data_IF_003430776680
#
_entry.id   IF_003430776680
#
_cell.length_a   1.000
_cell.length_b   1.000
_cell.length_c   1.000
_cell.angle_alpha   90.00
_cell.angle_beta   90.00
_cell.angle_gamma   90.00
#
_symmetry.space_group_name_H-M   'P 1'
#
loop_
_entity.id
_entity.type
_entity.pdbx_description
1 polymer ?
#
# COMPACT_ATOMS: atom_id res chain seq x y z
N UNK A 1 7.92 -19.57 -26.73
CA UNK A 1 6.88 -18.40 -25.91
C UNK A 1 7.91 -17.96 -25.55
N UNK A 2 7.34 -16.17 -25.85
CA UNK A 2 8.36 -15.51 -25.04
C UNK A 2 8.04 -15.53 -23.45
N UNK A 3 8.64 -15.14 -22.34
CA UNK A 3 8.53 -15.11 -21.13
C UNK A 3 7.83 -13.66 -20.57
N UNK A 4 6.53 -13.91 -19.72
CA UNK A 4 6.01 -12.54 -19.47
C UNK A 4 6.72 -11.47 -18.53
N UNK A 5 6.43 -10.62 -19.05
CA UNK A 5 7.62 -9.48 -17.88
C UNK A 5 7.09 -9.11 -16.65
N UNK A 6 7.93 -8.57 -15.56
CA UNK A 6 7.13 -8.15 -14.27
C UNK A 6 5.68 -7.29 -14.49
N UNK A 7 5.92 -6.53 -15.14
CA UNK A 7 4.76 -5.77 -15.84
C UNK A 7 3.76 -6.55 -16.10
N UNK A 8 3.45 -7.39 -17.67
CA UNK A 8 2.62 -8.34 -17.64
C UNK A 8 2.09 -9.01 -16.83
N UNK A 9 2.75 -9.72 -15.37
CA UNK A 9 2.25 -10.17 -14.21
C UNK A 9 1.81 -9.42 -13.47
N UNK A 10 1.70 -8.07 -12.69
CA UNK A 10 1.27 -7.46 -12.19
C UNK A 10 0.38 -6.84 -12.41
N UNK A 11 0.40 -6.66 -14.00
CA UNK A 11 -0.86 -5.99 -15.31
C UNK A 11 -2.22 -7.28 -14.79
N UNK A 12 -1.77 -8.31 -14.01
CA UNK A 12 -3.02 -9.31 -14.25
C UNK A 12 -4.46 -8.72 -13.88
N UNK A 13 -5.94 -9.41 -14.11
CA UNK A 13 -6.74 -9.21 -13.74
C UNK A 13 -6.85 -9.46 -11.90
N UNK A 14 -7.07 -8.98 -11.11
CA UNK A 14 -7.08 -9.35 -9.55
C UNK A 14 -8.37 -9.79 -9.60
N UNK A 15 -8.97 -10.93 -7.95
CA UNK A 15 -10.03 -11.61 -7.78
C UNK A 15 -10.48 -10.48 -7.47
N UNK A 16 -11.85 -10.68 -7.90
CA UNK A 16 -13.44 -10.01 -7.24
C UNK A 16 -13.15 -10.09 -5.93
N UNK A 17 -13.84 -10.00 -5.36
CA UNK A 17 -14.20 -9.65 -3.73
C UNK A 17 -15.69 -8.92 -3.88
N UNK A 18 -16.83 -9.95 -3.96
CA UNK A 18 -18.23 -9.40 -3.53
C UNK A 18 -18.90 -9.25 -1.81
N UNK A 19 -19.00 -8.13 -1.90
CA UNK A 19 -19.53 -8.10 -0.64
C UNK A 19 -21.33 -8.59 -0.09
N UNK A 20 -21.08 -9.55 0.55
CA UNK A 20 -22.52 -10.03 1.26
C UNK A 20 -22.12 -9.93 3.32
N UNK A 21 -21.88 -8.46 3.20
CA UNK A 21 -21.20 -8.33 4.82
C UNK A 21 -22.85 -7.78 5.10
N UNK A 22 -23.47 -7.80 6.67
CA UNK A 22 -24.48 -7.35 6.86
C UNK A 22 -24.29 -6.01 7.26
N UNK A 23 -24.35 -4.50 7.20
CA UNK A 23 -24.08 -3.52 7.72
C UNK A 23 -23.88 -3.24 9.75
N UNK A 24 -22.54 -3.28 9.60
CA UNK A 24 -22.07 -3.52 11.71
C UNK A 24 -21.65 -2.68 11.58
N UNK A 25 -22.19 -1.40 12.53
CA UNK A 25 -21.46 -0.01 13.02
C UNK A 25 -20.74 -0.68 14.03
N UNK A 26 -19.03 -0.22 13.68
CA UNK A 26 -18.46 -0.40 14.91
C UNK A 26 -18.22 0.49 15.77
N UNK A 27 -19.06 0.71 16.75
CA UNK A 27 -18.92 1.89 17.66
C UNK A 27 -17.58 1.96 18.28
N UNK A 28 -16.55 1.49 18.43
CA UNK A 28 -15.78 2.10 18.74
C UNK A 28 -14.44 2.69 17.51
N UNK A 29 -14.43 3.92 18.34
CA UNK A 29 -13.62 4.58 17.31
C UNK A 29 -11.78 4.56 17.95
N UNK A 30 -11.56 4.37 16.78
CA UNK A 30 -9.56 3.72 17.14
C UNK A 30 -9.18 4.87 17.44
N UNK A 31 -8.13 5.25 17.99
CA UNK A 31 -7.53 6.33 18.00
C UNK A 31 -6.73 6.51 16.81
N UNK A 32 -6.75 7.93 16.53
CA UNK A 32 -5.97 8.48 15.27
C UNK A 32 -4.90 9.36 15.28
N UNK A 33 -4.09 9.85 14.37
CA UNK A 33 -3.31 10.96 14.67
C UNK A 33 -4.29 12.15 13.61
N UNK A 34 -4.55 13.28 14.31
CA UNK A 34 -4.87 14.51 13.99
C UNK A 34 -4.32 15.13 12.36
N UNK A 35 -5.14 14.79 11.34
CA UNK A 35 -4.58 15.61 10.07
C UNK A 35 -5.51 16.12 9.84
N UNK A 36 -5.65 17.57 9.55
CA UNK A 36 -6.57 18.60 9.23
C UNK A 36 -7.04 18.31 7.63
N UNK A 37 -7.97 18.07 7.37
CA UNK A 37 -9.21 17.61 5.77
C UNK A 37 -8.36 18.18 4.90
N UNK A 38 -8.00 19.72 4.56
CA UNK A 38 -7.00 20.29 3.86
C UNK A 38 -5.84 19.61 3.56
N UNK A 39 -5.28 19.50 4.24
CA UNK A 39 -3.61 18.88 4.49
C UNK A 39 -4.00 17.29 3.70
N UNK A 40 -5.07 16.88 3.05
CA UNK A 40 -5.19 15.39 2.51
C UNK A 40 -5.53 15.96 1.74
N UNK A 41 -4.51 15.47 0.41
CA UNK A 41 -4.91 15.89 -0.93
C UNK A 41 -4.60 14.80 -1.93
N UNK A 42 -5.34 15.10 -3.51
CA UNK A 42 -4.82 13.70 -4.23
C UNK A 42 -3.64 13.84 -4.31
N UNK A 43 -2.53 12.05 -4.69
CA UNK A 43 -1.58 12.08 -5.38
C UNK A 43 -1.54 11.72 -6.24
N UNK A 44 -1.58 12.76 -7.27
CA UNK A 44 -1.53 12.88 -8.97
C UNK A 44 -0.36 12.44 -9.54
N UNK A 45 0.76 12.27 -8.82
CA UNK A 45 2.28 11.44 -9.57
C UNK A 45 2.13 10.35 -9.27
N UNK A 46 1.48 9.39 -7.99
CA UNK A 46 1.34 8.10 -8.43
C UNK A 46 0.55 7.91 -9.35
N UNK A 47 0.99 7.38 -10.88
CA UNK A 47 0.67 6.85 -11.76
C UNK A 47 1.26 6.24 -12.55
N UNK A 48 0.73 4.81 -13.57
CA UNK A 48 1.38 4.12 -14.57
C UNK A 48 2.35 5.12 -15.41
N UNK A 49 2.39 6.70 -15.71
CA UNK A 49 3.17 6.80 -16.59
C UNK A 49 4.48 7.01 -15.86
N UNK A 50 4.69 7.50 -14.27
CA UNK A 50 5.60 7.97 -13.89
C UNK A 50 6.25 6.83 -13.16
N UNK A 51 5.46 5.88 -12.32
CA UNK A 51 5.82 4.42 -12.43
C UNK A 51 6.61 3.82 -13.29
N UNK A 52 6.24 3.86 -14.58
CA UNK A 52 7.27 3.21 -15.33
C UNK A 52 8.37 3.19 -16.17
N UNK A 53 8.06 5.01 -15.90
CA UNK A 53 9.84 5.84 -15.78
C UNK A 53 10.67 5.70 -14.98
N UNK A 54 10.33 5.52 -13.64
CA UNK A 54 11.19 5.12 -12.97
C UNK A 54 11.76 3.54 -12.58
N UNK A 55 11.11 2.56 -12.72
CA UNK A 55 10.89 1.46 -12.94
C UNK A 55 10.69 0.57 -14.19
N UNK A 56 10.48 1.26 -15.15
CA UNK A 56 10.40 0.54 -16.31
C UNK A 56 11.49 -0.63 -16.36
N UNK A 57 12.62 -0.36 -16.36
CA UNK A 57 14.08 -1.58 -16.98
C UNK A 57 13.64 -2.60 -15.84
N UNK A 58 13.34 -2.59 -14.82
CA UNK A 58 12.66 -3.35 -13.57
C UNK A 58 11.35 -4.30 -14.04
N UNK A 59 10.45 -3.90 -14.67
CA UNK A 59 9.45 -3.89 -14.82
C UNK A 59 9.68 -4.58 -16.26
N UNK A 60 10.23 -4.32 -17.23
CA UNK A 60 10.52 -5.25 -18.58
C UNK A 60 11.04 -6.34 -18.14
N UNK A 61 11.73 -6.57 -17.19
CA UNK A 61 12.26 -8.01 -17.13
C UNK A 61 11.29 -9.28 -17.13
N UNK A 62 11.87 -9.94 -18.12
CA UNK A 62 10.70 -11.08 -18.05
C UNK A 62 11.06 -12.01 -16.72
N UNK A 63 9.95 -12.71 -16.39
CA UNK A 63 9.78 -13.42 -15.08
C UNK A 63 9.53 -14.58 -15.73
N UNK A 64 9.74 -16.33 -14.51
CA UNK A 64 9.11 -17.35 -14.55
C UNK A 64 8.29 -17.46 -13.34
N UNK A 65 8.06 -16.48 -13.23
CA UNK A 65 7.00 -16.45 -11.82
C UNK A 65 5.49 -16.81 -12.22
N UNK A 66 4.83 -17.58 -12.20
CA UNK A 66 3.40 -18.37 -12.23
C UNK A 66 2.43 -17.45 -11.50
N UNK A 67 1.73 -16.08 -11.27
CA UNK A 67 1.04 -16.45 -10.20
C UNK A 67 0.22 -16.22 -10.26
N UNK A 68 -0.45 -16.66 -8.76
CA UNK A 68 -1.83 -17.65 -8.22
C UNK A 68 -3.08 -16.45 -8.78
N UNK A 69 -3.74 -17.20 -9.72
CA UNK A 69 -5.16 -16.20 -10.20
C UNK A 69 -5.80 -17.28 -9.57
N UNK A 70 -6.37 -16.02 -7.88
CA UNK A 70 -7.52 -16.64 -7.52
C UNK A 70 -9.03 -16.36 -7.89
N UNK A 71 -9.57 -17.42 -7.45
CA UNK A 71 -11.03 -17.51 -7.51
C UNK A 71 -11.97 -16.26 -7.38
N UNK A 72 -12.73 -15.77 -8.30
CA UNK A 72 -13.22 -14.54 -7.04
C UNK A 72 -14.12 -15.01 -5.63
N UNK A 73 -14.46 -14.43 -5.18
CA UNK A 73 -14.83 -14.62 -3.75
C UNK A 73 -15.98 -13.60 -3.44
N UNK A 74 -17.09 -14.14 -2.24
CA UNK A 74 -17.77 -13.73 -1.82
C UNK A 74 -17.24 -13.69 -0.20
N UNK A 75 -17.46 -12.38 0.49
CA UNK A 75 -17.35 -12.70 1.67
C UNK A 75 -18.30 -12.05 3.32
N UNK A 76 -18.18 -12.19 4.34
CA UNK A 76 -19.49 -11.87 5.36
C UNK A 76 -18.70 -11.38 6.17
N UNK A 77 -17.92 -10.95 5.98
CA UNK A 77 -17.23 -9.86 7.60
C UNK A 77 -15.72 -9.73 7.02
N UNK A 78 -15.18 -8.40 7.68
CA UNK A 78 -13.75 -8.05 7.35
C UNK A 78 -12.67 -8.66 7.43
N UNK A 79 -12.62 -9.85 8.00
CA UNK A 79 -11.77 -10.52 8.43
C UNK A 79 -11.86 -12.24 7.18
N UNK A 80 -13.00 -12.38 6.64
CA UNK A 80 -12.94 -12.70 5.52
C UNK A 80 -12.35 -11.82 4.28
N UNK A 81 -12.93 -10.94 4.54
CA UNK A 81 -12.18 -9.82 3.43
C UNK A 81 -10.75 -9.64 3.42
N UNK A 82 -10.27 -9.48 4.76
CA UNK A 82 -8.55 -9.06 5.02
C UNK A 82 -7.97 -10.47 4.54
N UNK A 83 -8.63 -11.65 5.00
CA UNK A 83 -7.78 -12.83 4.10
C UNK A 83 -7.78 -13.47 2.83
N UNK A 84 -8.91 -12.90 2.09
CA UNK A 84 -9.37 -13.49 1.13
C UNK A 84 -8.50 -12.16 -0.36
N UNK A 85 -8.33 -10.94 0.30
CA UNK A 85 -7.97 -9.45 -0.37
C UNK A 85 -6.06 -10.00 -0.06
N UNK A 86 -5.48 -10.10 1.16
CA UNK A 86 -4.08 -10.58 1.25
C UNK A 86 -3.60 -11.62 0.97
N UNK A 87 -4.17 -13.22 1.14
CA UNK A 87 -3.57 -14.38 0.49
C UNK A 87 -3.50 -14.49 -0.79
N UNK A 88 -4.17 -13.75 -1.39
CA UNK A 88 -4.18 -13.73 -3.26
C UNK A 88 -2.83 -12.45 -3.40
N UNK A 89 -3.05 -11.27 -2.51
CA UNK A 89 -2.44 -10.35 -3.02
C UNK A 89 -0.64 -10.96 -2.87
N UNK A 90 -0.36 -11.04 -1.82
CA UNK A 90 0.64 -11.86 -0.99
C UNK A 90 1.32 -13.19 -2.31
N UNK A 91 0.24 -13.91 -2.39
CA UNK A 91 1.17 -14.83 -3.44
C UNK A 91 0.93 -14.61 -4.69
N UNK A 92 0.58 -13.38 -5.29
CA UNK A 92 0.85 -12.90 -6.72
C UNK A 92 2.55 -11.82 -6.18
N UNK A 93 2.64 -11.13 -5.32
CA UNK A 93 3.40 -10.56 -5.36
C UNK A 93 4.65 -10.30 -4.41
N UNK A 94 4.74 -11.47 -3.58
CA UNK A 94 5.65 -12.24 -2.72
C UNK A 94 6.81 -12.43 -3.87
N UNK A 95 6.69 -13.05 -4.70
CA UNK A 95 7.94 -13.62 -5.55
C UNK A 95 8.47 -12.28 -6.77
N UNK A 96 8.21 -11.59 -7.24
CA UNK A 96 8.14 -10.42 -8.00
C UNK A 96 8.64 -9.59 -7.45
N UNK A 97 8.40 -8.84 -6.08
CA UNK A 97 9.10 -8.07 -5.01
C UNK A 97 10.09 -8.63 -4.67
N UNK A 98 9.84 -9.93 -4.97
CA UNK A 98 11.04 -10.89 -4.04
C UNK A 98 12.57 -10.70 -5.35
N UNK A 99 12.10 -10.53 -6.39
CA UNK A 99 13.24 -10.64 -7.12
C UNK A 99 13.64 -8.38 -8.12
N UNK A 100 12.57 -8.00 -8.02
CA UNK A 100 12.43 -6.67 -7.91
C UNK A 100 13.29 -5.85 -6.63
N UNK A 101 13.12 -6.50 -5.66
CA UNK A 101 14.16 -5.60 -4.54
C UNK A 101 15.44 -6.40 -4.41
N UNK A 102 15.79 -7.77 -4.78
CA UNK A 102 17.05 -7.72 -5.13
C UNK A 102 17.97 -6.95 -6.22
N UNK A 103 17.01 -6.82 -7.37
CA UNK A 103 17.75 -6.29 -8.40
C UNK A 103 18.19 -4.57 -7.92
N UNK A 104 16.64 -4.12 -7.09
CA UNK A 104 16.83 -2.58 -6.75
C UNK A 104 17.99 -2.94 -5.47
N UNK A 105 18.04 -3.52 -4.82
CA UNK A 105 18.66 -3.15 -3.62
C UNK A 105 19.45 -3.20 -3.71
N UNK A 106 20.74 -4.50 -5.40
CA UNK A 106 22.09 -4.50 -5.51
C UNK A 106 22.63 -2.79 -5.97
N UNK A 107 21.51 -2.41 -6.91
CA UNK A 107 22.44 -1.35 -7.04
C UNK A 107 21.74 0.27 -6.23
N UNK A 108 21.59 -0.20 -4.87
CA UNK A 108 21.43 0.71 -3.82
C UNK A 108 22.99 -0.12 -2.69
N UNK A 109 23.64 -0.84 -3.24
CA UNK A 109 24.46 -1.24 -1.91
C UNK A 109 24.05 -2.21 -1.04
N UNK A 110 22.83 -2.95 -1.10
CA UNK A 110 21.92 -3.70 0.08
C UNK A 110 21.37 -4.95 -0.67
N UNK A 111 21.28 -5.97 0.00
CA UNK A 111 20.42 -7.39 -0.53
C UNK A 111 19.19 -7.34 0.26
N UNK A 112 18.08 -6.94 0.62
CA UNK A 112 16.77 -6.68 1.20
C UNK A 112 16.47 -8.18 0.86
N UNK A 113 15.89 -8.58 1.72
CA UNK A 113 14.50 -10.03 2.08
C UNK A 113 13.81 -9.21 2.71
N UNK A 114 12.65 -9.61 1.56
CA UNK A 114 10.88 -8.46 1.56
C UNK A 114 10.10 -10.01 2.94
N UNK A 115 9.65 -9.46 3.99
CA UNK A 115 8.99 -10.28 4.44
C UNK A 115 7.40 -9.57 4.85
N UNK A 116 6.36 -10.31 5.30
CA UNK A 116 5.08 -10.23 4.86
C UNK A 116 4.49 -10.77 6.05
N UNK A 117 4.08 -9.96 7.11
CA UNK A 117 3.39 -9.92 8.25
C UNK A 117 1.66 -9.69 8.21
N UNK A 118 0.91 -10.44 7.97
CA UNK A 118 -0.69 -10.34 8.81
C UNK A 118 -1.08 -10.05 10.26
N UNK A 119 -1.74 -9.57 11.12
CA UNK A 119 -1.77 -8.98 12.57
C UNK A 119 -0.92 -9.10 13.61
N UNK A 120 0.77 -9.05 12.75
CA UNK A 120 1.67 -8.74 14.08
C UNK A 120 1.72 -7.30 14.43
N UNK A 121 1.67 -6.94 15.59
CA UNK A 121 1.69 -5.42 16.48
C UNK A 121 3.30 -5.36 15.39
N UNK A 122 3.48 -3.78 15.30
CA UNK A 122 4.17 -3.40 15.13
C UNK A 122 5.17 -3.27 16.25
N UNK A 123 6.27 -3.52 15.91
CA UNK A 123 7.81 -3.44 16.47
C UNK A 123 8.43 -2.48 16.36
N UNK A 124 8.86 -2.24 17.32
CA UNK A 124 9.46 -0.61 16.80
C UNK A 124 10.06 0.27 18.52
N UNK A 125 11.20 0.77 18.69
CA UNK A 125 11.47 1.44 19.66
C UNK A 125 10.74 3.23 19.77
N UNK A 126 9.85 3.50 18.91
CA UNK A 126 8.65 4.30 19.00
C UNK A 126 7.33 4.02 19.49
N UNK A 127 7.18 2.80 19.41
CA UNK A 127 5.93 2.17 19.57
C UNK A 127 5.34 1.96 21.02
N UNK A 128 4.86 2.90 21.78
CA UNK A 128 4.93 3.27 22.95
C UNK A 128 3.45 3.35 23.53
N UNK A 129 2.76 2.07 23.97
CA UNK A 129 1.72 1.73 24.01
C UNK A 129 0.80 0.30 24.20
N UNK A 130 -0.66 0.94 23.80
CA UNK A 130 -0.70 -0.48 22.98
C UNK A 130 -0.91 -0.76 22.07
N UNK A 131 -0.30 -2.41 21.31
CA UNK A 131 -0.17 -2.93 20.08
C UNK A 131 -0.43 -1.95 19.06
N UNK A 132 -0.23 -1.68 18.51
CA UNK A 132 -0.93 -1.29 16.89
C UNK A 132 -0.57 -2.10 16.30
N UNK A 133 -2.22 -2.92 15.07
CA UNK A 133 -1.93 -4.22 14.66
C UNK A 133 -2.55 -4.13 13.22
N UNK A 134 -1.62 -3.02 12.54
CA UNK A 134 -2.05 -3.23 11.03
C UNK A 134 -2.79 -4.67 10.38
N UNK A 135 -3.38 -4.54 9.42
CA UNK A 135 -3.91 -5.69 8.73
C UNK A 135 -2.95 -6.52 7.91
N UNK A 136 -1.64 -6.11 7.29
CA UNK A 136 -0.35 -6.31 6.97
C UNK A 136 0.81 -5.39 7.05
N UNK A 137 1.64 -5.73 7.80
CA UNK A 137 3.17 -4.71 7.58
C UNK A 137 3.80 -5.20 6.76
N UNK A 138 4.86 -4.47 5.70
CA UNK A 138 5.69 -5.30 4.62
C UNK A 138 6.80 -4.87 4.97
N UNK A 139 8.09 -5.12 5.55
CA UNK A 139 9.59 -4.63 5.63
C UNK A 139 10.17 -5.41 5.01
N UNK A 140 11.47 -5.04 5.07
CA UNK A 140 12.66 -5.37 4.15
C UNK A 140 13.42 -5.88 5.71
N UNK A 141 13.90 -6.85 5.76
CA UNK A 141 14.81 -7.90 7.09
C UNK A 141 16.06 -7.35 6.72
N UNK A 142 16.36 -5.97 7.25
CA UNK A 142 17.45 -5.47 7.35
C UNK A 142 18.06 -5.61 8.64
N UNK A 143 19.56 -4.59 9.29
CA UNK A 143 19.76 -4.77 10.78
C UNK A 143 19.58 -2.93 10.59
N UNK A 144 18.82 -2.00 11.31
CA UNK A 144 17.67 -2.74 12.05
C UNK A 144 16.78 -2.55 11.18
N UNK A 145 15.81 -3.54 11.57
CA UNK A 145 14.05 -3.98 10.98
C UNK A 145 13.52 -3.02 9.89
N UNK A 146 13.48 -2.82 8.74
CA UNK A 146 12.94 -1.35 8.08
C UNK A 146 10.95 -1.66 7.48
N UNK A 147 10.13 -0.88 8.29
CA UNK A 147 9.03 -0.84 7.37
C UNK A 147 8.97 -0.18 6.23
N UNK A 148 8.35 -1.16 5.22
CA UNK A 148 8.35 -0.75 3.98
C UNK A 148 6.95 0.36 3.35
N UNK A 149 5.96 -0.77 3.95
CA UNK A 149 4.60 -0.37 3.47
C UNK A 149 3.70 -0.96 5.16
N UNK A 150 2.39 -0.05 5.42
CA UNK A 150 1.60 -0.83 6.57
C UNK A 150 0.10 -0.66 5.78
N UNK A 151 -0.63 -1.21 6.07
CA UNK A 151 -1.64 -1.78 5.78
C UNK A 151 -3.47 -1.37 7.10
N UNK A 152 -4.47 -1.24 5.86
CA UNK A 152 -5.80 -1.39 6.78
C UNK A 152 -6.64 -2.15 6.08
N UNK A 153 -7.92 -2.73 5.92
CA UNK A 153 -9.02 -3.23 5.47
C UNK A 153 -10.35 -2.31 5.70
N UNK A 154 -11.01 -2.02 4.86
CA UNK A 154 -12.26 -1.78 5.00
C UNK A 154 -12.89 -1.95 3.90
N UNK A 155 -14.81 -2.68 4.42
CA UNK A 155 -15.55 -2.77 3.51
C UNK A 155 -16.18 -1.47 3.17
N UNK A 156 -16.20 -2.27 1.53
CA UNK A 156 -16.62 -0.30 0.69
C UNK A 156 -17.88 -0.24 0.86
N UNK A 157 -18.77 -1.02 1.54
CA UNK A 157 -20.25 -0.88 2.07
C UNK A 157 -19.89 0.36 3.37
N UNK A 158 -18.72 0.46 3.95
CA UNK A 158 -18.73 1.01 5.26
C UNK A 158 -18.00 2.85 4.83
N UNK A 159 -16.98 2.38 3.73
CA UNK A 159 -16.04 3.46 3.62
C UNK A 159 -15.03 3.34 1.65
N UNK A 160 -15.61 4.22 0.76
CA UNK A 160 -14.94 4.44 -0.68
C UNK A 160 -13.86 5.36 -0.45
N UNK A 161 -12.72 5.28 -1.30
CA UNK A 161 -12.20 7.12 -1.47
C UNK A 161 -13.21 8.08 -2.29
N UNK A 162 -14.26 7.76 -2.83
CA UNK A 162 -15.23 8.76 -3.44
C UNK A 162 -15.85 9.57 -2.52
N UNK A 163 -15.62 9.18 -0.75
CA UNK A 163 -16.04 9.78 0.17
C UNK A 163 -15.46 11.07 0.95
N UNK A 164 -14.24 10.90 0.46
CA UNK A 164 -13.42 11.64 0.87
C UNK A 164 -13.64 12.98 -0.72
N UNK A 165 -13.49 12.83 -1.33
CA UNK A 165 -14.01 13.75 -3.00
C UNK A 165 -15.34 14.20 -2.88
N UNK A 166 -16.30 13.37 -2.21
CA UNK A 166 -17.88 13.95 -1.78
C UNK A 166 -17.92 14.93 -0.53
N UNK A 167 -16.47 15.20 0.39
CA UNK A 167 -16.67 15.83 1.52
C UNK A 167 -17.46 15.22 2.32
N UNK A 168 -17.56 13.75 2.45
CA UNK A 168 -18.73 12.71 3.75
C UNK A 168 -17.91 12.85 4.81
N UNK A 169 -18.74 12.96 5.93
CA UNK A 169 -18.31 13.59 7.25
C UNK A 169 -17.56 12.12 7.80
N UNK A 170 -16.14 12.25 8.43
CA UNK A 170 -15.32 11.18 9.16
C UNK A 170 -15.16 10.27 7.74
N UNK A 171 -14.71 11.37 6.21
CA UNK A 171 -14.32 10.08 5.56
C UNK A 171 -12.73 10.44 4.78
N UNK A 172 -12.07 11.23 5.95
CA UNK A 172 -10.63 10.99 6.14
C UNK A 172 -10.29 10.03 7.21
N UNK A 173 -10.94 9.84 8.16
CA UNK A 173 -10.66 9.13 8.80
C UNK A 173 -9.79 7.50 8.84
N UNK A 174 -9.99 6.86 7.72
CA UNK A 174 -8.97 5.62 7.50
C UNK A 174 -7.49 6.15 7.16
N UNK A 175 -7.47 7.44 6.60
CA UNK A 175 -5.91 8.21 5.88
C UNK A 175 -5.40 8.07 7.75
N UNK A 176 -6.58 9.23 8.57
CA UNK A 176 -5.77 9.36 10.04
C UNK A 176 -5.32 8.25 10.96
N UNK A 177 -5.86 6.78 10.49
CA UNK A 177 -5.89 5.76 10.91
C UNK A 177 -4.80 5.31 10.61
N UNK A 178 -4.36 4.85 9.22
CA UNK A 178 -3.06 4.51 8.53
C UNK A 178 -2.38 5.61 8.80
N UNK A 179 -2.07 6.58 9.35
CA UNK A 179 -1.00 7.41 10.13
C UNK A 179 -0.57 7.15 11.02
N UNK A 180 -1.80 6.84 11.69
CA UNK A 180 -0.93 5.74 13.13
C UNK A 180 0.04 4.71 13.20
N UNK A 181 -0.03 4.23 12.44
CA UNK A 181 0.97 3.08 11.73
C UNK A 181 2.21 3.74 11.51
N UNK A 182 2.10 4.56 10.47
CA UNK A 182 3.31 5.34 9.21
C UNK A 182 4.09 6.35 9.76
N UNK A 183 4.00 6.66 11.00
CA UNK A 183 4.26 7.49 11.74
C UNK A 183 5.55 6.88 12.87
N UNK A 184 5.29 5.72 13.16
CA UNK A 184 5.91 5.26 14.55
C UNK A 184 6.73 4.21 13.76
N UNK A 185 6.32 3.52 12.79
CA UNK A 185 7.10 2.55 11.78
C UNK A 185 8.10 3.24 11.20
N UNK A 186 8.05 4.25 11.21
CA UNK A 186 9.18 5.32 10.04
C UNK A 186 9.17 4.93 8.83
N UNK A 187 7.91 4.50 7.98
CA UNK A 187 7.85 4.56 6.81
C UNK A 187 6.47 5.56 6.50
N UNK A 188 6.70 6.16 5.75
CA UNK A 188 5.59 7.19 4.73
C UNK A 188 4.10 6.00 4.19
N UNK A 189 4.42 5.32 3.75
CA UNK A 189 3.78 4.55 2.67
C UNK A 189 2.48 3.67 3.33
N UNK A 190 1.65 3.87 3.47
CA UNK A 190 0.56 2.91 3.74
C UNK A 190 -0.73 3.05 2.87
N UNK A 191 -1.66 1.75 2.76
CA UNK A 191 -2.33 1.08 2.04
C UNK A 191 -3.80 1.12 2.46
N UNK A 192 -4.74 1.37 2.34
CA UNK A 192 -6.69 1.32 2.90
C UNK A 192 -6.64 0.23 1.34
N UNK A 193 -7.44 -1.73 1.73
CA UNK A 193 -7.66 -2.57 0.94
C UNK A 193 -9.27 -2.56 1.20
N UNK A 194 -9.96 -2.15 -0.01
CA UNK A 194 -11.23 -2.29 -0.23
C UNK A 194 -11.61 -4.07 -0.63
N UNK A 195 -13.64 -4.42 -0.95
CA UNK A 195 -13.36 -5.11 -1.97
C UNK A 195 -13.41 -4.16 -3.37
N UNK A 196 -13.43 -3.35 -3.62
CA UNK A 196 -13.60 -2.39 -4.81
C UNK A 196 -12.92 -1.62 -5.15
N UNK A 197 -11.79 -1.40 -4.50
CA UNK A 197 -10.21 -0.27 -4.42
C UNK A 197 -9.49 -0.94 -3.69
N UNK A 198 -7.71 0.09 -4.24
CA UNK A 198 -7.01 0.32 -3.19
C UNK A 198 -6.80 1.92 -3.07
N UNK A 199 -6.75 2.11 -1.96
CA UNK A 199 -6.30 3.71 -1.75
C UNK A 199 -4.84 3.47 -0.94
N UNK A 200 -3.47 3.70 -1.92
CA UNK A 200 -2.39 4.08 -1.95
C UNK A 200 -2.41 5.63 -1.28
N UNK A 201 -1.58 5.52 -0.10
CA UNK A 201 -1.30 6.62 0.51
C UNK A 201 0.13 7.24 1.34
N UNK A 202 0.51 8.22 0.92
CA UNK A 202 1.67 8.74 0.96
C UNK A 202 1.77 10.13 2.51
N UNK A 203 2.40 9.50 3.53
CA UNK A 203 3.06 10.93 4.21
C UNK A 203 3.69 11.65 4.21
N UNK A 204 3.59 12.62 5.15
CA UNK A 204 4.57 13.93 4.74
C UNK A 204 4.31 15.03 5.88
N UNK A 205 5.69 15.32 6.51
CA UNK A 205 5.36 16.19 7.44
C UNK A 205 5.30 17.74 6.90
N UNK A 206 4.58 18.79 7.54
CA UNK A 206 4.26 20.12 7.20
C UNK A 206 5.27 20.99 7.66
N UNK A 207 5.26 21.90 7.66
CA UNK A 207 6.19 23.68 8.28
C UNK A 207 4.62 23.29 10.06
N UNK A 208 5.64 23.75 11.09
CA UNK A 208 5.56 23.42 12.16
C UNK A 208 4.89 22.19 12.94
N UNK A 209 5.50 21.05 11.98
CA UNK A 209 5.31 19.58 12.56
C UNK A 209 4.21 19.09 12.31
N UNK A 210 2.93 19.70 11.71
CA UNK A 210 1.82 19.21 11.02
C UNK A 210 2.04 17.55 10.30
N UNK A 211 1.36 16.77 10.08
CA UNK A 211 1.13 15.79 9.32
C UNK A 211 0.21 16.17 7.97
N UNK A 212 1.07 16.04 7.16
CA UNK A 212 -0.04 16.35 5.69
C UNK A 212 -0.13 14.65 5.02
N UNK A 213 -0.82 14.54 4.31
CA UNK A 213 -0.94 12.91 3.44
C UNK A 213 -1.46 13.13 2.07
N UNK A 214 -1.01 12.70 1.20
CA UNK A 214 -1.42 12.15 -0.51
C UNK A 214 -2.03 11.21 -0.49
N UNK A 215 -3.15 10.75 -1.51
CA UNK A 215 -3.78 9.10 -1.53
C UNK A 215 -4.17 9.41 -3.38
N UNK A 216 -3.95 7.79 -3.44
CA UNK A 216 -4.86 7.67 -4.92
C UNK A 216 -5.37 6.45 -4.56
N UNK A 217 -6.76 6.52 -5.92
CA UNK A 217 -7.17 5.16 -5.51
C UNK A 217 -7.04 4.44 -7.24
N UNK A 218 -7.24 3.11 -6.38
CA UNK A 218 -6.84 2.19 -7.50
C UNK A 218 -7.77 1.04 -7.64
N UNK A 219 -9.02 1.19 -8.46
CA UNK A 219 -10.42 0.37 -8.72
C UNK A 219 -9.50 -1.23 -8.74
N UNK A 220 -9.78 -2.18 -8.23
CA UNK A 220 -9.80 -3.63 -8.09
C UNK A 220 -9.92 -4.25 -9.50
N UNK A 221 -11.26 -3.76 -10.46
CA UNK A 221 -10.90 -4.11 -11.85
C UNK A 221 -10.07 -3.93 -12.64
N UNK A 222 -8.99 -2.61 -12.37
CA UNK A 222 -8.21 -2.35 -13.39
C UNK A 222 -7.02 -3.58 -13.48
N UNK A 223 -6.84 -3.54 -14.71
CA UNK A 223 -6.14 -4.62 -15.10
C UNK A 223 -5.21 -4.34 -17.08
N UNK A 224 -4.29 -4.62 -17.56
CA UNK A 224 -3.37 -4.56 -18.23
C UNK A 224 -2.51 -3.47 -18.60
N UNK A 225 -1.35 -3.69 -19.45
CA UNK A 225 0.04 -3.49 -18.80
C UNK A 225 -0.07 -1.96 -19.41
N UNK A 226 -1.34 -1.21 -19.76
CA UNK A 226 -1.13 0.49 -19.71
C UNK A 226 -1.91 0.60 -18.73
N UNK A 227 -2.15 -0.05 -17.13
CA UNK A 227 -3.17 0.99 -16.13
C UNK A 227 -2.66 0.64 -15.36
N UNK A 228 -2.40 1.52 -13.81
CA UNK A 228 -1.81 0.96 -12.49
C UNK A 228 -3.19 0.45 -11.99
N UNK A 229 -2.62 -0.78 -11.86
CA UNK A 229 -3.90 -2.29 -10.78
C UNK A 229 -2.94 -2.28 -9.22
N UNK A 230 -3.84 -2.55 -9.03
CA UNK A 230 -3.16 -2.92 -7.25
C UNK A 230 -2.20 -3.75 -6.89
N UNK A 231 -1.79 -4.79 -8.05
CA UNK A 231 -0.91 -5.09 -8.04
C UNK A 231 0.66 -4.09 -8.05
N UNK A 232 0.32 -3.70 -9.10
CA UNK A 232 1.69 -2.84 -9.66
C UNK A 232 2.04 -1.74 -9.05
N UNK A 233 0.68 -0.95 -8.36
CA UNK A 233 0.61 0.09 -7.07
C UNK A 233 1.10 -0.66 -5.67
N UNK A 234 0.99 -1.76 -5.38
CA UNK A 234 1.84 -2.15 -4.42
C UNK A 234 2.74 -2.23 -4.51
N UNK A 235 3.08 -3.24 -5.20
CA UNK A 235 4.61 -3.39 -5.82
C UNK A 235 5.17 -1.89 -6.38
N UNK A 236 5.07 -0.71 -6.76
CA UNK A 236 5.53 0.26 -6.83
C UNK A 236 5.99 1.48 -5.11
N UNK A 237 4.92 0.80 -4.10
CA UNK A 237 4.92 1.16 -3.24
C UNK A 237 6.71 0.55 -2.44
N UNK A 238 6.40 -0.66 -2.21
CA UNK A 238 7.66 -1.16 -1.80
C UNK A 238 8.90 -0.73 -2.59
N UNK A 239 8.48 -0.41 -4.04
CA UNK A 239 10.26 -0.34 -4.40
C UNK A 239 10.91 1.08 -4.07
N UNK A 240 9.77 2.27 -3.85
CA UNK A 240 9.89 3.42 -3.30
C UNK A 240 10.53 3.27 -1.97
N UNK A 241 9.80 2.81 -1.05
CA UNK A 241 10.32 2.29 0.29
C UNK A 241 11.92 1.79 0.42
N UNK A 242 12.37 0.88 -0.55
CA UNK A 242 13.16 0.57 -0.15
C UNK A 242 14.61 1.81 -0.39
N UNK A 243 14.34 2.68 -0.90
CA UNK A 243 14.97 4.00 -1.12
C UNK A 243 14.86 5.01 0.33
N UNK A 244 15.80 5.13 0.88
CA UNK A 244 16.00 5.99 1.81
C UNK A 244 15.61 7.77 1.83
N UNK A 245 15.65 7.85 0.52
CA UNK A 245 15.12 9.49 0.46
C UNK A 245 13.88 9.50 0.08
N UNK A 246 13.26 8.55 0.08
CA UNK A 246 11.81 8.05 -0.55
C UNK A 246 11.00 7.20 0.80
N UNK A 247 11.71 6.59 1.76
CA UNK A 247 11.04 5.88 2.78
C UNK A 247 10.84 6.74 3.87
N UNK A 248 11.57 7.61 4.33
CA UNK A 248 11.46 8.75 5.27
C UNK A 248 10.35 9.42 5.33
N UNK A 249 9.71 9.71 6.48
CA UNK A 249 8.56 10.78 6.83
C UNK A 249 9.64 12.41 6.50
N UNK A 250 9.30 13.07 5.51
CA UNK A 250 10.26 14.43 5.37
C UNK A 250 9.42 15.40 4.53
N UNK A 251 9.74 16.59 5.09
CA UNK A 251 8.62 17.75 4.46
C UNK A 251 7.94 17.59 3.06
N UNK A 252 7.47 18.39 2.96
CA UNK A 252 6.76 17.91 1.86
C UNK A 252 7.26 18.63 0.58
N UNK A 253 8.27 20.06 0.80
CA UNK A 253 9.18 19.83 -0.34
C UNK A 253 10.53 19.45 -0.59
N UNK A 254 10.58 18.63 0.39
CA UNK A 254 11.81 17.81 0.26
C UNK A 254 11.16 16.02 -0.02
N UNK A 255 10.22 15.94 -0.51
CA UNK A 255 9.76 14.72 -1.09
C UNK A 255 10.40 14.81 -2.65
N UNK A 256 11.02 13.46 -2.98
CA UNK A 256 11.48 13.37 -4.64
C UNK A 256 9.74 13.02 -5.01
N UNK A 257 10.21 13.28 -6.25
CA UNK A 257 9.23 12.98 -7.49
C UNK A 257 10.06 11.27 -7.56
N UNK A 258 8.43 10.47 -7.94
CA UNK A 258 8.48 9.30 -8.31
C UNK A 258 9.90 8.86 -9.17
N UNK A 259 9.61 9.95 -10.48
CA UNK A 259 10.61 9.39 -11.49
C UNK A 259 11.28 10.72 -11.37
N UNK A 260 11.92 11.30 -10.07
CA UNK A 260 13.13 11.94 -10.18
C UNK A 260 14.63 10.70 -10.24
#
# INVERSE_FOLDING_TARGET
MDQPSILSLLSARNTILTDNTRREWSRNVPTMITIHPENITRWNNFNMININNAYGDLLSKPSNIIPGQGADKSFRNQSELRNYAFNTLISTLRPLVSESARVLGQRLGFSPTIEWHQDVPLAGPQVVGQALRPSLTIFADTMPRRNLATSMVHVSSTWRSTDIENDVPRSTVPIQHLGRYAQPSGTRYSFAMTDTEVVVIHFHSLDRGETGAQWNAIPRRACGEGTLTINLAIWALIMMSLNDQHRSVVGYARTTPINA
#
